data_IF_894753947588
#
_entry.id   IF_894753947588
#
_cell.length_a   1.000
_cell.length_b   1.000
_cell.length_c   1.000
_cell.angle_alpha   90.00
_cell.angle_beta   90.00
_cell.angle_gamma   90.00
#
_symmetry.space_group_name_H-M   'P 1'
#
loop_
_entity.id
_entity.type
_entity.pdbx_description
1 polymer ?
#
# COMPACT_ATOMS: atom_id res chain seq x y z
N UNK A 1 -18.93 13.26 36.08
CA UNK A 1 -17.67 12.79 36.02
C UNK A 1 -16.65 13.81 34.89
N UNK A 2 -16.80 14.58 34.62
CA UNK A 2 -15.85 15.45 33.69
C UNK A 2 -14.82 15.91 34.88
N UNK A 3 -15.42 16.59 36.07
CA UNK A 3 -14.76 17.32 37.12
C UNK A 3 -14.07 16.20 37.51
N UNK A 4 -13.85 15.19 37.99
CA UNK A 4 -12.97 14.18 38.84
C UNK A 4 -11.99 13.75 37.50
N UNK A 5 -12.37 13.68 36.35
CA UNK A 5 -11.73 13.66 35.15
C UNK A 5 -10.66 14.28 34.92
N UNK A 6 -11.15 15.47 34.81
CA UNK A 6 -10.01 17.20 35.01
C UNK A 6 -9.16 17.08 35.77
N UNK A 7 -9.50 16.67 37.35
CA UNK A 7 -8.82 16.85 38.36
C UNK A 7 -7.74 15.71 38.44
N UNK A 8 -7.97 14.66 37.51
CA UNK A 8 -6.87 13.61 37.19
C UNK A 8 -6.22 13.58 36.06
N UNK A 9 -6.33 14.41 34.93
CA UNK A 9 -5.83 14.55 34.29
C UNK A 9 -4.74 15.96 34.23
N UNK A 10 -5.02 16.78 35.27
CA UNK A 10 -4.47 17.68 35.73
C UNK A 10 -3.14 17.79 36.96
N UNK A 11 -3.14 16.45 36.93
CA UNK A 11 -2.41 16.09 38.14
C UNK A 11 -3.15 16.16 39.74
N UNK A 12 -4.17 16.67 39.87
CA UNK A 12 -4.40 17.33 41.68
C UNK A 12 -4.18 16.09 41.74
N UNK A 13 -3.81 16.67 43.81
CA UNK A 13 -3.68 15.46 44.31
C UNK A 13 -4.52 14.04 44.48
N UNK A 14 -3.90 12.86 44.71
CA UNK A 14 -4.69 11.94 45.18
C UNK A 14 -5.98 11.98 46.08
N UNK A 15 -5.46 12.34 47.06
CA UNK A 15 -6.17 12.93 48.33
C UNK A 15 -7.35 13.73 47.77
N UNK A 16 -7.01 15.15 46.67
CA UNK A 16 -8.41 15.48 45.66
C UNK A 16 -9.39 14.74 45.14
N UNK A 17 -8.92 13.84 44.01
CA UNK A 17 -9.51 13.27 43.10
C UNK A 17 -10.00 12.10 44.51
N UNK A 18 -9.43 11.46 45.36
CA UNK A 18 -10.12 10.52 46.18
C UNK A 18 -11.25 11.26 46.58
N UNK A 19 -11.22 12.16 47.36
CA UNK A 19 -12.32 13.26 47.70
C UNK A 19 -13.61 13.31 46.75
N UNK A 20 -13.24 13.50 45.76
CA UNK A 20 -13.89 14.11 44.71
C UNK A 20 -14.84 12.72 43.85
N UNK A 21 -13.97 11.61 44.23
CA UNK A 21 -14.44 9.78 43.50
C UNK A 21 -15.49 9.69 45.06
N UNK A 22 -15.15 10.15 46.22
CA UNK A 22 -15.81 9.28 47.22
C UNK A 22 -17.22 10.57 47.96
N UNK A 23 -17.02 11.38 48.09
CA UNK A 23 -18.28 12.65 47.63
C UNK A 23 -18.87 12.40 46.17
N UNK A 24 -18.47 11.89 45.15
CA UNK A 24 -19.46 11.93 43.69
C UNK A 24 -20.07 9.87 44.37
N UNK A 25 -19.13 9.07 44.53
CA UNK A 25 -19.51 7.62 45.10
C UNK A 25 -20.96 7.64 46.12
N UNK A 26 -20.73 8.55 47.22
CA UNK A 26 -22.08 8.72 48.38
C UNK A 26 -22.93 8.80 48.04
N UNK A 27 -23.39 9.35 46.79
CA UNK A 27 -24.77 9.70 46.39
C UNK A 27 -25.26 9.16 44.96
N UNK A 28 -24.50 8.42 44.57
CA UNK A 28 -24.77 8.05 42.97
C UNK A 28 -25.57 6.70 42.48
N UNK A 29 -26.08 6.95 41.57
CA UNK A 29 -27.27 5.55 41.23
C UNK A 29 -25.97 4.32 41.02
N UNK A 30 -25.91 3.56 40.70
CA UNK A 30 -25.13 2.06 40.80
C UNK A 30 -24.57 1.63 39.43
N UNK A 31 -25.61 2.62 38.20
CA UNK A 31 -24.78 2.46 36.51
C UNK A 31 -23.76 3.55 36.60
N UNK A 32 -24.31 5.10 37.35
CA UNK A 32 -23.08 5.48 36.85
C UNK A 32 -21.56 5.44 37.50
N UNK A 33 -21.64 4.79 39.00
CA UNK A 33 -20.39 3.60 39.61
C UNK A 33 -19.26 2.97 38.81
N UNK A 34 -20.72 2.22 37.67
CA UNK A 34 -20.25 1.31 37.23
C UNK A 34 -19.62 2.18 35.56
N UNK A 35 -20.26 2.89 34.94
CA UNK A 35 -20.07 3.88 33.98
C UNK A 35 -18.26 4.47 34.28
N UNK A 36 -18.39 4.90 35.90
CA UNK A 36 -16.52 5.63 35.92
C UNK A 36 -15.66 4.26 36.39
N UNK A 37 -16.07 3.50 36.97
CA UNK A 37 -15.12 2.13 36.95
C UNK A 37 -14.45 2.26 35.40
N UNK A 38 -15.55 1.78 34.43
CA UNK A 38 -15.21 1.38 33.11
C UNK A 38 -14.15 2.87 32.31
N UNK A 39 -14.91 3.81 32.63
CA UNK A 39 -13.69 5.18 32.18
C UNK A 39 -12.41 5.18 32.62
N UNK A 40 -12.36 4.55 33.93
CA UNK A 40 -10.98 4.70 34.69
C UNK A 40 -10.15 3.22 34.37
N UNK A 41 -10.95 2.32 33.85
CA UNK A 41 -10.20 1.00 33.46
C UNK A 41 -9.84 1.76 31.82
N UNK A 42 -10.37 2.41 31.03
CA UNK A 42 -9.81 2.63 30.08
C UNK A 42 -8.90 3.47 30.15
N UNK A 43 -8.47 4.88 31.25
CA UNK A 43 -7.75 5.33 31.34
C UNK A 43 -6.60 4.53 31.75
N UNK A 44 -6.57 3.78 32.65
CA UNK A 44 -5.27 2.69 32.77
C UNK A 44 -5.32 1.90 31.46
N UNK A 45 -5.40 2.16 30.51
CA UNK A 45 -5.62 1.13 29.40
C UNK A 45 -5.46 -0.84 29.84
N UNK A 46 -6.67 -0.69 30.92
CA UNK A 46 -6.75 -2.22 31.39
C UNK A 46 -7.87 -2.93 31.12
N UNK A 47 -7.38 -4.01 29.62
CA UNK A 47 -8.21 -4.38 28.77
C UNK A 47 -8.87 -5.68 29.58
N UNK A 48 -8.94 -6.63 30.30
CA UNK A 48 -9.08 -7.14 31.15
C UNK A 48 -10.29 -6.63 31.77
N UNK A 49 -10.12 -5.77 32.55
CA UNK A 49 -11.42 -5.10 33.13
C UNK A 49 -12.26 -4.43 32.48
N UNK A 50 -11.45 -3.93 31.33
CA UNK A 50 -12.98 -3.76 30.36
C UNK A 50 -14.16 -4.50 30.14
N UNK A 51 -13.21 -5.70 29.58
CA UNK A 51 -14.06 -7.03 28.87
C UNK A 51 -14.81 -7.21 29.84
N UNK A 52 -14.35 -7.67 31.40
CA UNK A 52 -14.59 -8.01 32.17
C UNK A 52 -16.33 -7.50 32.94
N UNK A 53 -16.11 -5.84 32.43
CA UNK A 53 -17.36 -5.41 33.29
C UNK A 53 -18.58 -5.13 31.83
N UNK A 54 -17.59 -5.05 30.42
CA UNK A 54 -18.79 -5.39 29.73
C UNK A 54 -19.23 -6.80 29.27
N UNK A 55 -18.69 -7.83 29.66
CA UNK A 55 -19.28 -9.13 30.07
C UNK A 55 -20.68 -9.08 30.39
N UNK A 56 -21.04 -8.14 31.36
CA UNK A 56 -22.08 -8.34 32.62
C UNK A 56 -23.08 -6.99 32.56
N UNK A 57 -22.18 -5.89 31.97
CA UNK A 57 -23.11 -4.63 32.04
C UNK A 57 -22.61 -4.00 30.40
N UNK A 58 -23.12 -4.15 29.73
CA UNK A 58 -23.32 -3.90 28.00
C UNK A 58 -23.80 -2.54 27.98
N UNK A 59 -24.95 -2.44 28.28
CA UNK A 59 -25.25 -0.77 28.74
C UNK A 59 -24.48 -0.12 29.34
N UNK A 60 -23.46 -0.07 30.22
CA UNK A 60 -23.12 1.05 30.07
C UNK A 60 -21.98 1.97 29.34
N UNK A 61 -22.11 1.31 28.01
CA UNK A 61 -21.20 1.81 26.82
C UNK A 61 -22.31 2.86 26.05
N UNK A 62 -23.46 3.06 26.48
CA UNK A 62 -24.29 4.02 26.05
C UNK A 62 -24.67 5.45 26.55
N UNK A 63 -24.02 5.39 27.95
CA UNK A 63 -23.70 6.76 28.23
C UNK A 63 -23.33 7.34 28.08
N UNK A 64 -23.91 8.61 27.96
CA UNK A 64 -23.42 10.35 27.54
C UNK A 64 -23.51 11.57 28.42
N UNK A 65 -22.34 11.93 28.66
CA UNK A 65 -22.15 13.00 29.41
C UNK A 65 -23.32 13.98 28.66
N UNK A 66 -23.00 15.09 29.02
CA UNK A 66 -23.69 16.51 29.13
C UNK A 66 -23.05 17.17 27.25
N UNK A 67 -22.51 16.93 27.71
CA UNK A 67 -21.39 17.34 26.35
C UNK A 67 -21.37 16.20 24.92
N UNK A 68 -21.95 14.62 25.20
CA UNK A 68 -22.01 13.68 24.42
C UNK A 68 -21.04 12.91 24.49
N UNK A 69 -20.14 12.65 25.17
CA UNK A 69 -18.94 12.16 25.56
C UNK A 69 -18.96 11.02 25.99
N UNK A 70 -18.75 9.48 25.16
CA UNK A 70 -19.12 8.28 25.64
C UNK A 70 -18.35 7.54 25.96
N UNK A 71 -18.09 6.54 26.59
CA UNK A 71 -17.07 5.27 26.83
C UNK A 71 -15.87 5.17 25.29
N UNK A 72 -16.44 5.65 24.35
CA UNK A 72 -15.81 5.46 23.25
C UNK A 72 -15.22 6.24 22.99
N UNK A 73 -15.33 7.80 23.16
CA UNK A 73 -14.44 9.20 22.84
C UNK A 73 -13.33 8.51 24.19
N UNK A 74 -13.44 8.25 25.59
CA UNK A 74 -12.04 8.15 26.51
C UNK A 74 -11.27 7.25 25.89
N UNK A 75 -12.04 6.41 25.25
CA UNK A 75 -10.80 5.57 24.50
C UNK A 75 -10.26 5.79 23.39
N UNK A 76 -10.94 6.46 22.38
CA UNK A 76 -10.28 7.24 21.29
C UNK A 76 -9.28 8.66 21.89
N UNK A 77 -9.75 8.95 22.63
CA UNK A 77 -8.30 10.02 23.47
C UNK A 77 -7.08 9.54 24.22
N UNK A 78 -7.20 8.29 25.07
CA UNK A 78 -6.72 7.38 25.38
C UNK A 78 -5.81 6.41 24.71
N UNK A 79 -6.11 6.54 22.88
CA UNK A 79 -5.48 5.79 22.20
C UNK A 79 -5.48 4.40 22.75
N UNK A 80 -6.73 3.44 23.19
CA UNK A 80 -6.62 2.30 23.42
C UNK A 80 -7.73 1.76 22.34
N UNK A 81 -6.31 1.29 21.72
CA UNK A 81 -7.27 1.18 20.16
C UNK A 81 -8.07 -0.83 20.51
N UNK A 82 -7.22 -1.28 21.21
CA UNK A 82 -7.76 -2.79 21.03
C UNK A 82 -9.18 -3.10 22.31
N UNK A 83 -9.80 -1.75 22.99
CA UNK A 83 -10.89 -2.35 23.42
C UNK A 83 -12.28 -1.51 22.39
N UNK A 84 -11.60 -0.96 21.12
CA UNK A 84 -12.78 0.08 20.23
C UNK A 84 -13.66 -1.25 19.73
N UNK A 85 -12.91 -2.36 19.49
CA UNK A 85 -13.65 -3.14 18.97
C UNK A 85 -14.92 -3.71 19.92
N UNK A 86 -14.28 -4.34 21.24
CA UNK A 86 -15.45 -4.67 21.92
C UNK A 86 -16.46 -3.44 22.73
N UNK A 87 -15.97 -2.18 22.53
CA UNK A 87 -16.98 -1.28 23.01
C UNK A 87 -18.19 -1.31 21.65
N UNK A 88 -17.52 -1.08 20.59
CA UNK A 88 -18.32 -0.64 19.46
C UNK A 88 -19.78 -2.03 19.45
N UNK A 89 -18.84 -3.02 19.49
CA UNK A 89 -19.59 -4.53 19.77
C UNK A 89 -20.69 -4.47 20.93
N UNK A 90 -20.37 -3.70 21.86
CA UNK A 90 -21.20 -3.77 23.31
C UNK A 90 -22.71 -2.72 23.13
N UNK A 91 -22.12 -1.89 22.15
CA UNK A 91 -22.95 -0.53 21.54
C UNK A 91 -24.27 -0.96 20.35
N UNK A 92 -23.77 -2.23 19.63
CA UNK A 92 -24.59 -2.20 18.86
C UNK A 92 -25.65 -3.60 19.62
N UNK A 93 -25.17 -4.38 20.33
CA UNK A 93 -25.81 -5.70 21.66
C UNK A 93 -26.96 -4.67 22.01
N UNK A 94 -26.49 -3.52 22.47
CA UNK A 94 -27.72 -3.02 23.40
C UNK A 94 -28.49 -1.98 22.60
N UNK A 95 -28.42 -1.69 21.04
CA UNK A 95 -29.41 -1.04 20.03
C UNK A 95 -29.06 0.59 19.63
N UNK A 96 -27.67 1.11 20.32
CA UNK A 96 -27.21 2.06 20.32
C UNK A 96 -27.29 2.54 18.67
N UNK A 97 -27.80 3.52 18.44
CA UNK A 97 -27.47 4.03 16.79
C UNK A 97 -26.44 5.01 16.58
N UNK A 98 -26.02 5.49 16.72
CA UNK A 98 -24.00 5.97 16.99
C UNK A 98 -24.85 7.47 16.18
N UNK A 99 -25.79 7.90 16.39
CA UNK A 99 -26.31 9.36 16.24
C UNK A 99 -25.73 10.27 17.24
N UNK A 100 -24.92 11.90 16.45
CA UNK A 100 -24.07 12.51 17.09
C UNK A 100 -25.29 13.94 16.68
N UNK A 101 -25.34 14.37 18.00
CA UNK A 101 -25.76 16.06 17.84
C UNK A 101 -24.81 16.97 16.91
N UNK A 102 -25.41 17.88 16.15
CA UNK A 102 -24.69 19.15 15.54
C UNK A 102 -23.92 19.70 16.67
N UNK A 103 -22.39 19.78 15.80
CA UNK A 103 -21.44 20.42 16.59
C UNK A 103 -20.40 19.31 17.95
N UNK A 104 -21.48 18.38 18.13
CA UNK A 104 -21.13 17.41 19.54
C UNK A 104 -19.49 16.56 18.24
N UNK A 105 -18.75 16.84 19.00
CA UNK A 105 -17.01 15.88 19.13
C UNK A 105 -17.39 14.77 18.74
N UNK A 106 -17.32 13.78 18.05
CA UNK A 106 -17.39 12.25 17.70
C UNK A 106 -15.88 11.91 18.17
N UNK A 107 -15.74 10.19 18.42
CA UNK A 107 -14.81 9.64 18.68
C UNK A 107 -13.42 9.78 17.61
N UNK A 108 -14.31 10.03 16.54
CA UNK A 108 -13.50 9.94 15.28
C UNK A 108 -12.80 11.87 15.39
N UNK A 109 -13.74 12.46 15.95
CA UNK A 109 -12.89 13.86 16.29
C UNK A 109 -11.69 14.16 17.00
N UNK A 110 -12.07 13.38 18.13
CA UNK A 110 -11.35 12.67 19.10
C UNK A 110 -9.74 12.55 18.75
N UNK A 111 -10.02 11.04 18.15
CA UNK A 111 -8.90 10.55 17.20
C UNK A 111 -7.78 11.19 16.19
N UNK A 112 -8.39 12.40 15.30
CA UNK A 112 -8.13 12.97 14.38
C UNK A 112 -7.15 14.07 15.15
N UNK A 113 -7.84 14.75 16.07
CA UNK A 113 -7.39 16.26 16.70
C UNK A 113 -6.18 15.90 17.41
N UNK A 114 -5.99 14.37 18.01
CA UNK A 114 -4.98 14.09 18.56
C UNK A 114 -3.57 13.32 17.70
N UNK A 115 -3.50 13.37 16.51
CA UNK A 115 -3.56 12.71 15.60
C UNK A 115 -3.17 10.97 15.36
N UNK A 116 -3.75 10.40 16.07
CA UNK A 116 -3.68 9.14 16.23
C UNK A 116 -4.36 8.32 15.34
N UNK A 117 -3.43 8.15 14.36
CA UNK A 117 -3.53 7.36 12.31
C UNK A 117 -4.43 5.82 13.02
N UNK A 118 -3.76 5.46 13.81
CA UNK A 118 -4.51 3.78 13.85
C UNK A 118 -5.21 3.78 14.45
N UNK A 119 -5.52 4.97 15.51
CA UNK A 119 -7.38 4.30 15.98
C UNK A 119 -8.44 5.44 15.03
N UNK A 120 -8.12 5.84 14.60
CA UNK A 120 -8.75 6.56 13.34
C UNK A 120 -9.02 5.37 12.40
N UNK A 121 -8.49 4.63 11.60
CA UNK A 121 -8.71 3.71 10.77
C UNK A 121 -9.42 2.76 11.47
N UNK A 122 -9.19 2.28 12.86
CA UNK A 122 -9.69 1.45 13.33
C UNK A 122 -10.87 1.79 13.53
N UNK A 123 -11.04 2.57 14.06
CA UNK A 123 -12.88 3.41 14.33
C UNK A 123 -13.04 3.20 12.77
N UNK A 124 -13.02 3.93 11.84
CA UNK A 124 -13.64 3.83 10.52
C UNK A 124 -14.33 2.64 10.07
N UNK A 125 -13.43 1.73 10.36
CA UNK A 125 -13.32 0.26 10.02
C UNK A 125 -14.12 -0.56 10.30
N UNK A 126 -14.27 -0.27 12.03
CA UNK A 126 -15.18 -1.19 12.46
C UNK A 126 -16.68 -0.30 12.90
N UNK A 127 -16.91 1.15 12.34
CA UNK A 127 -18.04 1.81 12.77
C UNK A 127 -18.97 1.22 11.58
N UNK A 128 -20.59 1.26 12.44
CA UNK A 128 -21.65 0.92 11.36
C UNK A 128 -21.84 1.99 10.29
N UNK A 129 -21.67 1.19 9.29
CA UNK A 129 -21.53 2.17 7.70
C UNK A 129 -23.08 2.76 7.17
N UNK A 130 -24.43 2.62 8.24
CA UNK A 130 -25.49 3.45 7.93
C UNK A 130 -25.39 4.58 9.29
N UNK A 131 -24.37 5.08 9.80
CA UNK A 131 -24.18 5.68 11.11
C UNK A 131 -24.09 7.10 10.34
N UNK A 132 -24.68 8.29 10.41
CA UNK A 132 -24.83 9.59 10.17
C UNK A 132 -23.09 10.31 10.67
N UNK A 133 -22.37 9.37 11.73
CA UNK A 133 -21.06 10.02 12.30
C UNK A 133 -20.00 10.58 11.42
N UNK A 134 -20.10 9.72 10.24
CA UNK A 134 -19.26 9.45 9.20
C UNK A 134 -19.19 11.56 8.91
N UNK A 135 -20.14 12.11 8.56
CA UNK A 135 -20.52 13.46 7.75
C UNK A 135 -20.50 14.23 9.19
N UNK A 136 -20.14 13.70 10.42
CA UNK A 136 -20.62 14.69 11.85
C UNK A 136 -19.63 16.21 11.76
N UNK A 137 -19.94 17.13 12.04
CA UNK A 137 -18.86 18.61 12.42
C UNK A 137 -18.21 18.60 13.51
N UNK A 138 -17.56 19.40 13.70
CA UNK A 138 -17.26 20.05 15.10
C UNK A 138 -17.99 21.47 14.81
N UNK A 139 -17.59 21.89 15.96
CA UNK A 139 -18.14 23.59 16.24
C UNK A 139 -17.89 24.83 14.90
N UNK A 140 -16.71 24.24 14.20
CA UNK A 140 -16.10 25.15 13.21
C UNK A 140 -17.03 24.70 11.32
N UNK A 141 -17.61 23.90 11.85
CA UNK A 141 -18.48 23.38 10.70
C UNK A 141 -17.39 21.86 10.54
N UNK A 142 -16.16 21.65 10.75
CA UNK A 142 -15.35 20.82 10.31
C UNK A 142 -15.73 19.57 10.09
N UNK A 143 -15.48 18.29 8.98
CA UNK A 143 -15.32 17.14 9.05
C UNK A 143 -14.17 16.33 9.56
N UNK A 144 -13.76 15.35 9.66
CA UNK A 144 -12.64 14.53 9.95
C UNK A 144 -11.52 14.70 8.58
N UNK A 145 -12.28 14.82 7.58
CA UNK A 145 -11.15 15.46 6.51
C UNK A 145 -10.62 16.70 6.61
N UNK A 146 -11.31 17.55 6.57
CA UNK A 146 -11.07 18.76 7.61
C UNK A 146 -9.95 18.92 8.56
N UNK A 147 -9.62 18.09 9.15
CA UNK A 147 -8.82 17.75 10.81
C UNK A 147 -7.68 17.51 10.07
N UNK A 148 -8.06 16.16 9.44
CA UNK A 148 -6.35 15.01 8.75
C UNK A 148 -6.58 16.09 7.70
N UNK A 149 -6.45 16.72 7.30
CA UNK A 149 -5.81 17.78 6.27
C UNK A 149 -5.17 18.87 7.14
N UNK A 150 -6.07 19.81 8.21
CA UNK A 150 -5.09 20.78 9.06
C UNK A 150 -3.97 20.05 9.63
N UNK A 151 -3.52 18.46 9.82
CA UNK A 151 -2.85 18.21 10.25
C UNK A 151 -1.60 17.49 9.69
N UNK A 152 -1.94 17.54 8.18
CA UNK A 152 -1.06 17.20 7.08
C UNK A 152 -0.92 16.14 7.12
N UNK A 153 -1.83 15.04 7.58
CA UNK A 153 -1.19 13.63 8.32
C UNK A 153 -2.19 12.85 6.88
N UNK A 154 -1.05 12.35 5.50
CA UNK A 154 -1.45 11.87 4.42
C UNK A 154 -2.37 10.43 4.97
N UNK A 155 -0.89 9.45 5.45
CA UNK A 155 -2.14 8.28 5.58
C UNK A 155 -3.36 8.52 6.71
N UNK A 156 -3.72 9.06 7.37
CA UNK A 156 -4.78 9.22 7.82
C UNK A 156 -5.89 9.67 7.04
N UNK A 157 -5.25 9.84 6.31
CA UNK A 157 -6.12 11.18 5.52
C UNK A 157 -6.78 9.81 4.28
N UNK A 158 -5.91 9.33 3.99
CA UNK A 158 -5.79 7.78 2.86
C UNK A 158 -6.88 6.56 3.71
N UNK A 159 -6.43 6.67 4.95
CA UNK A 159 -7.15 6.04 5.57
C UNK A 159 -8.55 5.85 5.58
N UNK A 160 -9.21 7.00 6.00
CA UNK A 160 -10.14 7.62 6.04
C UNK A 160 -10.75 7.04 4.55
N UNK A 161 -10.62 7.96 3.68
CA UNK A 161 -10.57 7.55 2.22
C UNK A 161 -11.03 6.22 1.70
N UNK A 162 -10.39 5.20 1.80
CA UNK A 162 -10.32 3.85 1.70
C UNK A 162 -11.10 3.41 2.69
N UNK A 163 -11.65 3.62 3.66
CA UNK A 163 -12.03 2.76 5.14
C UNK A 163 -13.73 3.13 4.61
N UNK A 164 -14.11 4.27 4.44
CA UNK A 164 -15.18 5.13 5.00
C UNK A 164 -16.19 4.94 3.59
N UNK A 165 -17.64 4.51 3.64
CA UNK A 165 -18.60 4.54 3.10
C UNK A 165 -18.62 5.11 1.77
N UNK A 166 -19.15 4.88 0.73
CA UNK A 166 -19.21 5.42 -0.74
C UNK A 166 -20.17 6.36 -0.27
N UNK A 167 -21.25 6.29 0.06
CA UNK A 167 -22.57 6.97 0.28
C UNK A 167 -22.01 8.02 0.96
N UNK A 168 -20.95 8.51 2.10
CA UNK A 168 -20.63 9.43 2.97
C UNK A 168 -19.63 10.73 2.07
N UNK A 169 -19.00 9.78 1.17
CA UNK A 169 -17.79 10.41 0.68
C UNK A 169 -17.84 11.63 0.03
N UNK A 170 -19.34 11.60 -1.05
CA UNK A 170 -19.17 13.08 -1.53
C UNK A 170 -19.67 14.15 -0.81
N UNK A 171 -20.43 13.94 -0.03
CA UNK A 171 -20.57 15.02 1.39
C UNK A 171 -19.33 15.45 2.02
N UNK A 172 -19.06 14.25 2.61
CA UNK A 172 -17.59 14.43 3.36
C UNK A 172 -16.25 15.70 2.13
N UNK A 173 -16.21 15.47 0.78
CA UNK A 173 -15.69 15.86 0.11
C UNK A 173 -15.85 17.38 -0.19
N UNK A 174 -17.22 17.46 -0.22
CA UNK A 174 -18.16 18.76 -0.56
C UNK A 174 -18.72 19.73 0.64
N UNK A 175 -18.51 18.93 1.94
CA UNK A 175 -18.71 19.89 3.37
C UNK A 175 -17.75 21.45 3.28
N UNK A 176 -18.72 22.44 3.39
CA UNK A 176 -17.15 23.97 3.74
C UNK A 176 -17.64 23.76 5.25
N UNK A 177 -16.50 24.60 6.04
CA UNK A 177 -16.30 24.80 7.46
C UNK A 177 -16.71 25.69 7.21
N UNK A 178 -16.69 26.83 8.42
CA UNK A 178 -16.89 28.28 8.56
C UNK A 178 -16.14 29.15 7.91
N UNK A 179 -14.95 28.97 7.15
CA UNK A 179 -14.50 29.82 6.15
C UNK A 179 -14.94 29.86 4.75
N UNK A 180 -15.83 28.48 4.79
CA UNK A 180 -16.18 28.37 3.30
C UNK A 180 -14.92 27.11 2.70
N UNK A 181 -14.14 26.84 3.55
CA UNK A 181 -12.91 25.85 2.96
C UNK A 181 -13.63 24.05 3.13
N UNK A 182 -13.49 23.85 1.89
CA UNK A 182 -13.89 22.41 1.65
C UNK A 182 -12.12 21.73 2.36
N UNK A 183 -12.12 20.05 2.24
CA UNK A 183 -11.14 19.43 2.92
C UNK A 183 -10.07 19.46 1.79
N UNK A 184 -10.00 19.53 0.57
CA UNK A 184 -9.34 19.87 -0.48
C UNK A 184 -8.78 21.64 -0.38
N UNK A 185 -9.36 22.21 -0.02
CA UNK A 185 -8.88 24.10 0.17
C UNK A 185 -7.37 23.76 1.34
N UNK A 186 -7.94 22.78 2.48
CA UNK A 186 -6.89 22.57 3.59
C UNK A 186 -5.76 21.73 2.93
N UNK A 187 -6.15 20.49 2.54
CA UNK A 187 -5.13 19.82 1.57
C UNK A 187 -4.18 20.71 0.86
N UNK A 188 -4.45 21.37 0.07
CA UNK A 188 -3.70 22.44 -0.75
C UNK A 188 -2.88 23.13 0.02
N UNK A 189 -3.77 23.69 0.86
CA UNK A 189 -2.92 25.08 1.60
C UNK A 189 -1.76 24.46 2.83
N UNK A 190 -1.77 23.38 3.02
CA UNK A 190 -0.73 22.65 3.89
C UNK A 190 0.00 21.55 3.35
N UNK A 191 -0.19 21.68 1.83
CA UNK A 191 0.55 20.59 1.43
C UNK A 191 0.88 19.10 1.29
N UNK A 192 -0.87 18.45 1.94
CA UNK A 192 -1.25 17.12 2.05
C UNK A 192 -0.98 16.92 0.34
N UNK A 193 -0.54 16.25 0.32
CA UNK A 193 -1.02 15.52 -1.49
C UNK A 193 -1.11 13.95 -0.61
N UNK A 194 -2.72 13.62 -1.33
CA UNK A 194 -3.30 12.64 -1.34
C UNK A 194 -3.51 12.55 -3.04
N UNK A 195 -3.25 11.85 -3.84
CA UNK A 195 -3.04 11.55 -5.40
C UNK A 195 -5.24 11.05 -5.33
N UNK A 196 -5.61 10.13 -4.78
CA UNK A 196 -6.83 9.36 -4.66
C UNK A 196 -7.70 10.37 -4.35
N UNK A 197 -7.38 11.57 -3.63
CA UNK A 197 -8.69 12.09 -3.27
C UNK A 197 -8.90 13.59 -4.72
N UNK A 198 -7.65 13.91 -5.00
CA UNK A 198 -7.60 14.66 -6.57
C UNK A 198 -7.93 14.03 -7.82
N UNK A 199 -8.11 12.46 -7.79
CA UNK A 199 -8.49 11.67 -8.91
C UNK A 199 -9.83 11.62 -8.88
N UNK A 200 -10.78 11.37 -7.12
CA UNK A 200 -11.98 10.89 -7.02
C UNK A 200 -13.28 11.45 -7.77
N UNK A 201 -13.91 10.67 -8.79
CA UNK A 201 -14.91 11.28 -9.47
C UNK A 201 -15.77 12.17 -8.55
N UNK A 202 -16.25 13.53 -9.44
CA UNK A 202 -17.33 14.09 -8.38
C UNK A 202 -16.70 15.27 -7.61
N UNK A 203 -15.81 14.96 -7.62
CA UNK A 203 -14.63 16.11 -6.75
C UNK A 203 -14.74 17.53 -7.37
N UNK A 204 -15.78 18.40 -7.03
CA UNK A 204 -15.89 19.75 -7.43
C UNK A 204 -14.54 20.74 -6.46
N UNK A 205 -13.43 21.20 -7.72
CA UNK A 205 -11.98 22.15 -7.85
C UNK A 205 -12.68 22.77 -7.85
N UNK A 206 -14.11 23.83 -8.12
CA UNK A 206 -14.25 25.10 -8.77
C UNK A 206 -15.17 26.10 -7.61
N UNK A 207 -15.21 25.08 -6.49
CA UNK A 207 -15.76 25.54 -5.24
C UNK A 207 -15.03 26.69 -4.18
N UNK A 208 -16.11 27.78 -3.95
CA UNK A 208 -14.94 29.32 -3.74
C UNK A 208 -15.63 29.51 -2.51
N UNK A 209 -14.37 29.50 -1.20
CA UNK A 209 -14.00 29.99 0.10
C UNK A 209 -14.96 31.12 0.34
N UNK A 210 -15.44 31.87 1.35
CA UNK A 210 -15.39 32.80 1.72
C UNK A 210 -14.69 34.63 1.08
N UNK A 211 -13.22 33.76 1.03
CA UNK A 211 -12.21 34.59 0.11
C UNK A 211 -12.65 35.21 -1.10
N UNK A 212 -13.44 33.81 -2.08
CA UNK A 212 -13.90 33.60 -3.01
C UNK A 212 -12.42 32.93 -4.04
N UNK A 213 -11.58 32.35 -3.13
CA UNK A 213 -10.88 31.23 -3.90
C UNK A 213 -10.90 30.20 -3.71
N UNK A 214 -10.97 29.49 -4.84
CA UNK A 214 -10.94 27.77 -5.15
C UNK A 214 -9.53 27.41 -4.33
N UNK A 215 -9.73 25.85 -4.33
CA UNK A 215 -9.06 24.83 -3.70
C UNK A 215 -7.49 24.98 -4.52
N UNK A 216 -7.79 25.53 -5.96
CA UNK A 216 -6.01 25.85 -6.22
C UNK A 216 -5.87 26.77 -6.08
N UNK A 217 -6.39 28.06 -5.74
CA UNK A 217 -5.80 29.11 -5.51
C UNK A 217 -5.11 29.33 -3.87
N UNK A 218 -5.46 28.48 -2.99
CA UNK A 218 -4.81 27.79 -2.06
C UNK A 218 -3.01 27.17 -2.71
N UNK A 219 -2.99 27.03 -3.27
CA UNK A 219 -1.74 27.03 -3.59
C UNK A 219 -0.32 28.24 -3.65
N UNK A 220 -1.21 29.62 -3.49
CA UNK A 220 -0.76 31.02 -3.49
C UNK A 220 -1.34 32.06 -2.32
N UNK A 221 -1.83 30.15 -1.23
CA UNK A 221 -2.03 31.26 0.14
C UNK A 221 -0.82 32.16 1.01
N UNK A 222 -0.41 30.84 0.96
CA UNK A 222 1.05 31.57 2.26
C UNK A 222 2.46 31.57 0.57
N UNK A 223 3.45 32.18 1.37
CA UNK A 223 4.35 32.99 0.62
C UNK A 223 5.30 31.65 0.33
N UNK A 224 5.59 30.69 1.31
CA UNK A 224 6.21 29.58 1.03
C UNK A 224 5.98 28.78 0.34
N UNK A 225 6.32 28.36 -0.60
CA UNK A 225 6.08 26.40 -1.06
C UNK A 225 6.26 25.60 -0.63
N UNK A 226 5.29 24.29 -0.29
CA UNK A 226 5.99 22.78 0.66
C UNK A 226 6.24 22.34 -1.03
N UNK A 227 7.39 21.37 -0.58
CA UNK A 227 7.54 20.60 -1.60
C UNK A 227 6.55 19.73 -2.49
N UNK A 228 5.58 19.67 -1.33
CA UNK A 228 4.35 18.35 -1.76
C UNK A 228 3.35 18.85 -2.73
N UNK A 229 3.38 20.70 -2.32
CA UNK A 229 2.35 21.29 -3.27
C UNK A 229 2.75 21.96 -4.67
N UNK A 230 3.99 20.86 -5.21
CA UNK A 230 4.50 21.03 -6.19
C UNK A 230 3.81 20.20 -7.00
N UNK A 231 3.89 18.77 -6.37
CA UNK A 231 3.15 17.65 -6.69
C UNK A 231 1.71 17.77 -6.84
N UNK A 232 1.24 18.41 -5.73
CA UNK A 232 -0.54 18.65 -5.95
C UNK A 232 -1.10 19.58 -6.89
N UNK A 233 -0.05 20.70 -7.16
CA UNK A 233 0.09 21.19 -8.66
C UNK A 233 -0.06 21.16 -10.08
N UNK A 234 0.48 20.09 -10.21
CA UNK A 234 0.86 19.15 -11.36
C UNK A 234 -0.41 18.31 -11.71
N UNK A 235 -0.76 17.49 -10.37
CA UNK A 235 -1.94 16.72 -10.30
C UNK A 235 -3.29 17.03 -10.49
N UNK A 236 -3.56 18.61 -10.28
CA UNK A 236 -4.65 19.74 -10.55
C UNK A 236 -4.36 19.79 -11.81
N UNK A 237 -3.26 19.95 -12.78
CA UNK A 237 -3.04 20.58 -14.31
C UNK A 237 -3.59 19.22 -14.86
N UNK A 238 -3.06 18.56 -14.07
CA UNK A 238 -3.93 16.88 -15.31
C UNK A 238 -5.06 16.26 -15.34
N UNK A 239 -5.87 16.96 -14.16
CA UNK A 239 -7.22 16.40 -14.38
C UNK A 239 -7.77 17.63 -14.99
N UNK A 240 -7.36 19.14 -14.37
CA UNK A 240 -7.91 20.08 -15.43
C UNK A 240 -8.01 19.79 -17.11
N UNK A 241 -6.39 19.63 -18.13
CA UNK A 241 -6.05 19.32 -19.12
C UNK A 241 -6.99 18.25 -19.56
N UNK A 242 -7.31 17.03 -18.78
CA UNK A 242 -8.75 15.81 -19.27
C UNK A 242 -9.46 16.43 -18.82
N UNK A 243 -9.54 17.21 -18.66
CA UNK A 243 -11.74 17.53 -17.95
C UNK A 243 -11.97 18.72 -19.61
N UNK A 244 -10.69 19.54 -19.75
CA UNK A 244 -10.46 20.42 -20.94
C UNK A 244 -10.83 19.77 -22.37
N UNK A 245 -10.25 18.50 -22.09
CA UNK A 245 -10.05 17.18 -23.75
C UNK A 245 -12.11 17.14 -24.12
N UNK A 246 -12.62 16.56 -22.54
CA UNK A 246 -13.68 16.38 -22.37
C UNK A 246 -14.82 17.60 -23.05
N UNK A 247 -14.16 19.08 -22.48
CA UNK A 247 -14.88 20.26 -22.73
C UNK A 247 -14.69 20.19 -24.29
N UNK A 248 -13.74 20.54 -24.61
CA UNK A 248 -13.41 20.97 -25.72
C UNK A 248 -14.08 19.97 -27.14
N UNK A 249 -14.76 18.89 -26.92
CA UNK A 249 -15.57 17.84 -27.26
C UNK A 249 -16.96 18.26 -28.05
N UNK A 250 -17.23 19.14 -26.12
CA UNK A 250 -18.47 19.38 -26.37
C UNK A 250 -19.23 20.82 -26.42
N UNK A 251 -17.89 21.88 -26.34
CA UNK A 251 -18.31 22.91 -26.30
C UNK A 251 -17.38 24.06 -27.71
N UNK A 252 -17.58 23.51 -29.18
CA UNK A 252 -17.26 24.78 -30.16
C UNK A 252 -18.56 25.75 -30.10
N UNK A 253 -18.85 26.64 -28.69
CA UNK A 253 -19.33 28.22 -29.11
C UNK A 253 -19.06 28.77 -27.17
N UNK A 254 -18.72 29.36 -27.42
CA UNK A 254 -18.83 30.75 -27.03
C UNK A 254 -17.89 31.14 -25.71
N UNK A 255 -17.06 31.76 -26.51
CA UNK A 255 -16.22 32.84 -25.46
C UNK A 255 -16.78 33.56 -24.37
N UNK A 256 -15.95 34.08 -23.26
CA UNK A 256 -15.70 35.05 -22.27
C UNK A 256 -16.07 33.79 -20.91
N UNK A 257 -15.42 34.13 -20.21
CA UNK A 257 -15.33 34.08 -18.84
C UNK A 257 -13.59 34.29 -18.57
N UNK A 258 -13.18 35.23 -18.30
CA UNK A 258 -12.00 35.79 -17.81
C UNK A 258 -11.50 35.76 -16.07
N UNK A 259 -11.13 34.24 -16.25
CA UNK A 259 -10.79 33.98 -14.46
C UNK A 259 -10.69 34.82 -13.45
N UNK A 260 -11.92 35.17 -13.12
CA UNK A 260 -11.99 36.16 -11.83
C UNK A 260 -11.42 35.26 -10.52
N UNK A 261 -9.76 35.18 -10.63
CA UNK A 261 -8.72 34.89 -9.69
C UNK A 261 -8.97 36.20 -8.77
N UNK A 262 -9.49 35.71 -7.58
CA UNK A 262 -9.02 37.12 -6.40
C UNK A 262 -7.25 36.81 -5.94
N UNK A 263 -6.84 36.11 -6.12
CA UNK A 263 -4.96 36.53 -6.28
C UNK A 263 -4.57 37.31 -7.20
N UNK A 264 -3.87 38.13 -6.22
CA UNK A 264 -3.24 39.27 -7.59
C UNK A 264 -2.20 38.56 -7.61
N UNK A 265 -2.68 39.21 -9.60
CA UNK A 265 -1.89 38.21 -10.39
C UNK A 265 -0.60 38.46 -10.59
N UNK A 266 0.35 39.51 -10.07
CA UNK A 266 2.21 39.65 -9.70
C UNK A 266 2.56 38.59 -8.61
N UNK A 267 1.43 38.29 -7.54
CA UNK A 267 1.87 37.30 -6.52
C UNK A 267 1.71 35.54 -7.45
N UNK A 268 0.69 35.90 -8.48
CA UNK A 268 0.83 34.71 -9.01
C UNK A 268 1.64 34.20 -10.08
N UNK A 269 2.01 34.77 -11.01
CA UNK A 269 3.06 35.11 -11.83
C UNK A 269 4.44 34.86 -10.92
N UNK A 270 5.12 34.93 -9.41
CA UNK A 270 6.29 34.96 -9.27
C UNK A 270 6.21 33.41 -8.50
N UNK A 271 4.68 32.85 -8.14
CA UNK A 271 4.97 31.69 -7.57
C UNK A 271 4.77 30.71 -8.58
N UNK A 272 4.01 31.07 -9.71
CA UNK A 272 4.00 29.91 -10.87
C UNK A 272 5.63 29.42 -11.83
N UNK A 273 6.52 30.81 -11.67
CA UNK A 273 7.94 30.89 -11.86
C UNK A 273 8.31 29.49 -11.41
N UNK A 274 8.47 29.83 -9.64
CA UNK A 274 8.82 28.92 -8.64
C UNK A 274 8.10 27.46 -9.09
N UNK A 275 7.24 27.52 -9.08
CA UNK A 275 6.49 26.01 -9.33
C UNK A 275 6.88 25.84 -10.68
N UNK A 276 7.20 25.91 -11.98
CA UNK A 276 7.48 26.11 -12.95
C UNK A 276 9.10 25.40 -13.02
N UNK A 277 9.91 26.42 -12.54
CA UNK A 277 11.24 25.66 -11.58
C UNK A 277 10.95 24.26 -11.12
N UNK A 278 10.66 23.96 -9.83
CA UNK A 278 10.38 22.69 -8.98
C UNK A 278 9.52 21.85 -9.85
N UNK A 279 9.08 21.75 -10.38
CA UNK A 279 8.18 21.02 -11.78
C UNK A 279 9.45 20.33 -12.76
N UNK A 280 9.70 20.84 -13.11
CA UNK A 280 11.66 21.09 -14.06
C UNK A 280 12.46 20.16 -13.07
N UNK A 281 12.83 20.24 -12.49
CA UNK A 281 13.42 19.49 -11.33
C UNK A 281 12.96 17.93 -11.32
N UNK A 282 11.98 17.75 -10.52
CA UNK A 282 10.93 17.17 -10.09
C UNK A 282 10.56 16.03 -11.53
N UNK A 283 10.44 16.12 -12.56
CA UNK A 283 10.40 15.80 -13.92
C UNK A 283 11.66 15.03 -14.78
N UNK A 284 12.87 15.55 -14.34
CA UNK A 284 14.31 15.60 -14.65
C UNK A 284 14.66 14.80 -13.95
N UNK A 285 14.62 13.94 -12.52
CA UNK A 285 14.81 13.60 -11.48
C UNK A 285 14.21 12.22 -11.72
N UNK A 286 13.07 12.33 -11.85
CA UNK A 286 12.10 11.16 -12.46
C UNK A 286 12.52 10.18 -14.16
N UNK A 287 12.55 11.43 -14.69
CA UNK A 287 13.39 10.74 -15.90
C UNK A 287 14.78 9.79 -15.82
N UNK A 288 15.88 10.85 -15.23
CA UNK A 288 17.06 9.99 -14.61
C UNK A 288 16.94 8.73 -13.56
N UNK A 289 16.05 8.73 -13.12
CA UNK A 289 15.70 7.66 -12.50
C UNK A 289 15.23 6.20 -13.21
N UNK A 290 14.25 6.62 -13.80
CA UNK A 290 13.74 5.59 -14.73
C UNK A 290 14.58 5.26 -15.75
N UNK A 291 15.93 5.99 -16.67
CA UNK A 291 16.92 6.00 -17.14
C UNK A 291 17.84 4.85 -16.54
N UNK A 292 17.97 5.37 -15.09
CA UNK A 292 19.09 3.90 -14.42
C UNK A 292 18.73 2.88 -14.46
N UNK A 293 17.07 2.92 -14.01
CA UNK A 293 16.46 1.68 -13.98
C UNK A 293 16.46 0.93 -15.15
N UNK A 294 15.83 1.26 -16.43
CA UNK A 294 16.26 0.79 -17.59
C UNK A 294 17.15 0.16 -18.18
N UNK A 295 18.80 1.29 -17.85
CA UNK A 295 19.84 0.50 -17.83
C UNK A 295 19.90 -0.63 -16.99
N UNK A 296 19.76 -1.05 -16.04
CA UNK A 296 20.59 -1.43 -14.70
C UNK A 296 19.49 -3.12 -15.43
N UNK A 297 18.12 -2.27 -16.37
CA UNK A 297 17.17 -3.79 -16.50
C UNK A 297 17.82 -4.85 -17.84
N UNK A 298 18.27 -3.41 -18.38
CA UNK A 298 19.14 -4.07 -20.33
C UNK A 298 20.15 -5.05 -19.96
N UNK A 299 20.57 -5.15 -18.52
CA UNK A 299 22.16 -5.50 -17.90
C UNK A 299 21.70 -6.47 -17.84
N UNK A 300 20.98 -6.84 -17.26
CA UNK A 300 20.60 -7.75 -16.51
C UNK A 300 19.93 -8.69 -17.57
N UNK A 301 19.18 -8.73 -18.46
CA UNK A 301 18.76 -9.58 -19.41
C UNK A 301 19.23 -9.79 -21.02
N UNK A 302 20.28 -8.74 -21.05
CA UNK A 302 21.95 -9.68 -21.68
C UNK A 302 22.84 -10.28 -21.22
N UNK A 303 23.04 -10.31 -20.12
CA UNK A 303 23.80 -10.99 -19.44
C UNK A 303 22.76 -12.36 -19.23
N UNK A 304 22.06 -12.58 -18.86
CA UNK A 304 20.86 -14.05 -19.64
C UNK A 304 20.87 -14.38 -20.68
N UNK A 305 20.84 -13.63 -21.44
CA UNK A 305 20.74 -14.03 -23.06
C UNK A 305 21.71 -14.73 -23.38
N UNK A 306 23.04 -14.31 -23.02
CA UNK A 306 24.35 -14.20 -22.99
C UNK A 306 24.62 -16.13 -22.06
N UNK A 307 23.97 -16.54 -21.24
CA UNK A 307 24.60 -17.46 -20.38
C UNK A 307 23.33 -18.58 -21.12
N UNK A 308 22.19 -18.19 -21.55
CA UNK A 308 21.55 -18.71 -22.24
C UNK A 308 21.86 -19.34 -23.10
N UNK A 309 22.34 -18.33 -24.61
CA UNK A 309 23.32 -18.89 -25.82
C UNK A 309 24.33 -19.95 -25.57
N UNK A 310 25.31 -19.89 -24.28
CA UNK A 310 26.31 -20.72 -24.28
C UNK A 310 25.56 -22.09 -24.08
N UNK A 311 24.48 -22.26 -23.06
CA UNK A 311 23.66 -23.47 -23.19
C UNK A 311 23.31 -24.11 -23.93
N UNK A 312 22.37 -23.26 -24.63
CA UNK A 312 21.52 -23.56 -26.04
C UNK A 312 23.34 -24.38 -27.06
N UNK A 313 24.69 -23.70 -27.33
CA UNK A 313 25.77 -24.01 -27.90
C UNK A 313 25.98 -25.17 -27.42
N UNK A 314 26.23 -25.07 -26.14
CA UNK A 314 26.82 -26.66 -25.30
C UNK A 314 26.23 -27.61 -25.59
N UNK A 315 24.87 -27.47 -25.58
CA UNK A 315 23.60 -28.74 -25.38
C UNK A 315 23.55 -29.47 -26.34
N UNK A 316 23.56 -28.42 -27.79
CA UNK A 316 23.77 -28.28 -29.16
C UNK A 316 24.76 -29.37 -29.82
N UNK A 317 25.59 -28.93 -29.14
CA UNK A 317 27.30 -29.90 -29.36
C UNK A 317 26.81 -31.31 -28.65
N UNK A 318 26.84 -31.32 -27.42
CA UNK A 318 26.38 -32.19 -26.82
C UNK A 318 25.47 -33.60 -27.60
N UNK A 319 24.64 -33.11 -28.12
CA UNK A 319 23.41 -34.16 -28.70
C UNK A 319 23.73 -34.68 -29.96
N UNK A 320 25.18 -33.71 -30.74
CA UNK A 320 26.15 -34.65 -32.18
C UNK A 320 27.21 -35.63 -31.22
N UNK A 321 27.43 -34.78 -30.49
CA UNK A 321 29.16 -35.57 -29.92
C UNK A 321 28.62 -36.60 -28.88
N UNK A 322 27.73 -37.33 -29.30
CA UNK A 322 27.48 -38.03 -27.74
C UNK A 322 28.52 -39.30 -27.74
N UNK A 323 28.57 -39.50 -26.14
CA UNK A 323 29.48 -40.82 -25.84
C UNK A 323 29.40 -41.74 -25.85
N UNK A 324 30.42 -42.62 -26.36
CA UNK A 324 30.10 -44.62 -27.02
C UNK A 324 30.09 -44.83 -28.47
N UNK A 325 30.20 -43.57 -29.37
CA UNK A 325 29.92 -43.55 -30.80
C UNK A 325 29.13 -44.19 -31.35
N UNK A 326 28.98 -44.33 -32.88
CA UNK A 326 28.40 -45.30 -33.86
C UNK A 326 28.21 -46.41 -33.77
N UNK A 327 27.57 -47.43 -34.00
CA UNK A 327 28.13 -48.66 -34.77
C UNK A 327 28.46 -48.86 -36.30
N UNK A 328 29.73 -49.63 -36.61
CA UNK A 328 30.28 -49.38 -37.94
C UNK A 328 29.86 -50.20 -38.71
N UNK A 329 29.89 -49.77 -40.27
CA UNK A 329 29.51 -50.51 -41.11
C UNK A 329 29.78 -51.47 -41.31
N UNK A 330 28.35 -52.45 -41.34
CA UNK A 330 27.92 -53.75 -41.53
C UNK A 330 26.96 -54.95 -40.84
N UNK A 331 26.92 -54.03 -39.43
CA UNK A 331 25.76 -54.94 -38.42
C UNK A 331 24.54 -54.47 -39.43
N UNK A 332 23.50 -55.18 -38.29
CA UNK A 332 21.99 -54.73 -38.41
C UNK A 332 21.36 -53.41 -37.94
N UNK A 333 22.47 -52.75 -36.69
CA UNK A 333 22.35 -51.14 -35.92
C UNK A 333 22.95 -50.48 -36.51
N UNK A 334 23.67 -50.56 -38.16
CA UNK A 334 24.74 -49.39 -38.47
C UNK A 334 24.16 -47.76 -38.37
N UNK A 335 24.84 -47.07 -37.47
CA UNK A 335 24.06 -45.57 -37.40
C UNK A 335 23.65 -45.57 -35.81
N UNK A 336 23.34 -46.64 -35.14
CA UNK A 336 23.26 -46.24 -33.48
C UNK A 336 24.35 -46.56 -32.45
N UNK A 337 23.73 -45.41 -32.18
CA UNK A 337 24.56 -45.24 -30.49
C UNK A 337 24.21 -46.69 -29.76
N UNK A 338 26.04 -46.92 -29.54
CA UNK A 338 26.05 -48.52 -28.97
C UNK A 338 25.64 -48.30 -27.49
N UNK A 339 25.56 -47.17 -27.21
CA UNK A 339 24.76 -47.37 -25.54
C UNK A 339 23.61 -46.77 -25.38
N UNK A 340 22.51 -46.82 -26.13
CA UNK A 340 21.69 -46.72 -26.77
C UNK A 340 20.44 -47.32 -25.57
N UNK A 341 20.95 -48.32 -25.73
CA UNK A 341 20.06 -49.43 -24.51
C UNK A 341 20.00 -49.55 -23.25
N UNK A 342 21.22 -48.69 -22.51
CA UNK A 342 21.68 -48.25 -21.36
C UNK A 342 20.92 -46.76 -20.75
N UNK A 343 19.54 -47.69 -19.66
CA UNK A 343 19.15 -46.61 -19.08
C UNK A 343 19.31 -45.47 -19.12
N UNK A 344 20.86 -45.42 -18.30
CA UNK A 344 21.59 -43.77 -17.89
C UNK A 344 22.26 -43.05 -19.38
N UNK A 345 21.99 -43.78 -20.40
CA UNK A 345 22.14 -43.18 -22.01
C UNK A 345 20.70 -42.39 -22.10
N UNK A 346 19.74 -43.27 -22.06
CA UNK A 346 18.86 -42.31 -22.58
C UNK A 346 18.35 -40.90 -21.38
N UNK A 347 18.35 -41.22 -19.99
CA UNK A 347 18.25 -39.79 -18.94
C UNK A 347 19.14 -39.06 -19.27
N UNK A 348 20.52 -39.29 -20.16
CA UNK A 348 21.61 -38.02 -20.27
C UNK A 348 20.74 -37.36 -21.67
N UNK A 349 20.12 -38.10 -22.40
CA UNK A 349 19.60 -37.61 -23.86
C UNK A 349 18.26 -36.93 -23.75
N UNK A 350 17.25 -37.14 -22.63
CA UNK A 350 16.23 -36.41 -22.40
C UNK A 350 16.73 -35.25 -21.47
N UNK A 351 17.53 -35.21 -20.86
CA UNK A 351 18.06 -34.23 -19.80
C UNK A 351 18.97 -33.16 -21.13
N UNK A 352 19.27 -33.34 -21.71
CA UNK A 352 20.48 -32.87 -22.80
C UNK A 352 19.09 -31.67 -23.91
N UNK A 353 18.38 -32.52 -24.24
CA UNK A 353 16.93 -32.33 -25.41
C UNK A 353 16.22 -31.21 -24.27
N UNK A 354 15.86 -31.52 -22.99
CA UNK A 354 15.09 -30.71 -22.00
C UNK A 354 15.85 -29.21 -22.20
N UNK A 355 17.67 -29.53 -21.60
CA UNK A 355 18.47 -28.22 -21.45
C UNK A 355 17.95 -27.21 -22.60
N UNK A 356 18.26 -28.07 -23.60
CA UNK A 356 18.21 -26.80 -25.27
C UNK A 356 16.96 -26.36 -25.40
N UNK A 357 15.78 -27.15 -25.20
CA UNK A 357 14.81 -27.01 -25.62
C UNK A 357 14.05 -25.29 -24.01
N UNK A 358 14.01 -26.10 -23.20
CA UNK A 358 14.23 -24.91 -22.37
C UNK A 358 15.15 -23.21 -22.80
N UNK A 359 16.19 -23.64 -22.92
CA UNK A 359 16.91 -22.47 -23.47
C UNK A 359 16.62 -21.84 -24.28
N UNK A 360 16.78 -21.91 -25.52
CA UNK A 360 15.70 -21.81 -26.88
C UNK A 360 14.89 -21.30 -26.59
N UNK A 361 13.98 -21.70 -25.61
CA UNK A 361 12.65 -21.25 -25.51
C UNK A 361 13.09 -19.67 -24.65
N UNK A 362 13.54 -20.11 -23.69
CA UNK A 362 14.22 -18.72 -23.03
C UNK A 362 14.54 -17.66 -23.94
N UNK A 363 15.27 -17.62 -24.85
CA UNK A 363 15.74 -16.83 -25.65
C UNK A 363 14.82 -16.27 -26.47
N UNK A 364 14.19 -17.15 -27.14
CA UNK A 364 12.41 -16.75 -27.74
C UNK A 364 12.06 -15.63 -26.93
N UNK A 365 11.83 -16.38 -26.02
CA UNK A 365 11.03 -14.88 -24.85
C UNK A 365 11.79 -14.01 -24.52
N UNK A 366 13.31 -14.21 -24.42
CA UNK A 366 13.70 -12.50 -24.77
C UNK A 366 13.47 -11.75 -25.39
N UNK A 367 13.61 -12.49 -26.95
CA UNK A 367 13.35 -11.74 -28.24
C UNK A 367 12.03 -11.01 -28.53
N UNK A 368 10.91 -11.83 -27.80
CA UNK A 368 9.36 -11.73 -27.65
C UNK A 368 9.46 -10.37 -27.22
N UNK A 369 9.77 -10.12 -25.59
CA UNK A 369 10.19 -8.96 -24.54
C UNK A 369 10.88 -7.98 -25.64
N UNK A 370 11.78 -8.17 -26.74
CA UNK A 370 11.90 -6.84 -26.75
C UNK A 370 11.01 -6.12 -27.95
N UNK A 371 10.16 -6.72 -28.62
CA UNK A 371 8.91 -6.19 -29.29
C UNK A 371 7.91 -5.54 -28.45
N UNK A 372 7.76 -6.00 -27.27
CA UNK A 372 6.47 -5.50 -26.11
C UNK A 372 6.97 -4.08 -25.69
N UNK A 373 6.35 -3.22 -26.23
CA UNK A 373 6.19 -1.94 -25.50
C UNK A 373 6.08 -1.49 -24.05
N UNK A 374 5.22 -2.28 -23.87
CA UNK A 374 3.99 -2.49 -21.99
C UNK A 374 5.02 -3.06 -20.86
N UNK A 375 5.93 -1.91 -20.03
CA UNK A 375 6.64 -2.70 -18.97
C UNK A 375 5.68 -3.30 -18.41
N UNK A 376 4.56 -3.88 -17.81
CA UNK A 376 3.97 -4.94 -17.53
C UNK A 376 4.30 -6.42 -17.72
N UNK A 377 3.68 -6.34 -19.41
CA UNK A 377 3.79 -7.54 -19.97
C UNK A 377 5.42 -7.99 -20.00
N UNK A 378 6.34 -6.52 -20.53
CA UNK A 378 7.80 -6.91 -20.80
C UNK A 378 8.37 -7.39 -18.74
N UNK A 379 7.84 -7.25 -17.86
CA UNK A 379 8.54 -7.78 -16.75
C UNK A 379 7.84 -9.08 -16.96
N UNK A 380 6.98 -9.58 -16.90
CA UNK A 380 6.13 -10.75 -16.77
C UNK A 380 6.75 -11.74 -17.80
N UNK A 381 7.57 -11.53 -19.00
CA UNK A 381 7.89 -12.08 -19.92
C UNK A 381 9.16 -12.59 -19.29
N UNK A 382 9.73 -11.14 -19.06
CA UNK A 382 11.45 -11.91 -18.30
C UNK A 382 11.36 -12.20 -17.06
N UNK A 383 10.40 -12.88 -16.20
CA UNK A 383 10.41 -13.42 -14.70
C UNK A 383 10.10 -14.72 -15.71
N UNK A 384 9.40 -15.05 -15.98
CA UNK A 384 9.16 -16.52 -17.29
C UNK A 384 10.83 -16.97 -17.84
N UNK A 385 11.09 -15.88 -18.89
CA UNK A 385 12.50 -16.41 -19.28
C UNK A 385 13.50 -16.57 -18.48
N UNK A 386 13.55 -15.85 -16.99
CA UNK A 386 14.61 -16.08 -15.87
C UNK A 386 14.76 -17.53 -15.25
N UNK A 387 12.89 -17.81 -14.98
CA UNK A 387 12.40 -19.00 -14.40
C UNK A 387 12.97 -20.06 -15.64
N UNK A 388 12.70 -20.48 -16.56
CA UNK A 388 13.01 -21.24 -17.70
C UNK A 388 14.81 -21.52 -17.88
N UNK A 389 15.39 -19.95 -17.82
CA UNK A 389 16.88 -20.45 -17.97
C UNK A 389 17.52 -21.03 -16.62
N UNK A 390 17.28 -20.56 -15.48
CA UNK A 390 17.53 -21.48 -14.42
C UNK A 390 17.10 -22.96 -14.43
N UNK A 391 15.70 -23.27 -14.97
CA UNK A 391 15.79 -24.84 -14.88
C UNK A 391 16.54 -25.43 -16.14
N UNK A 392 16.60 -24.46 -17.18
CA UNK A 392 17.48 -25.07 -18.17
C UNK A 392 19.37 -25.09 -17.52
N UNK A 393 19.50 -24.33 -16.69
CA UNK A 393 21.07 -24.35 -15.88
C UNK A 393 20.73 -26.10 -15.07
N UNK A 394 19.95 -26.30 -14.46
CA UNK A 394 19.24 -27.40 -14.10
C UNK A 394 19.95 -28.73 -14.68
N UNK A 395 18.81 -28.33 -15.75
CA UNK A 395 18.99 -29.79 -16.46
C UNK A 395 20.48 -30.01 -16.97
N UNK A 396 20.79 -29.24 -17.69
CA UNK A 396 22.60 -28.76 -18.24
C UNK A 396 22.96 -29.46 -17.10
N UNK A 397 23.26 -29.69 -16.08
CA UNK A 397 24.01 -29.83 -14.84
C UNK A 397 23.32 -31.50 -14.86
N UNK A 398 22.15 -31.53 -14.62
CA UNK A 398 21.76 -32.93 -14.61
C UNK A 398 22.51 -33.82 -16.10
N UNK A 399 21.97 -33.15 -17.15
CA UNK A 399 23.20 -34.26 -18.56
C UNK A 399 24.53 -34.16 -18.09
N UNK A 400 25.39 -33.26 -17.82
CA UNK A 400 26.81 -33.28 -17.19
C UNK A 400 26.90 -34.50 -16.37
N UNK A 401 26.32 -34.77 -15.22
CA UNK A 401 26.18 -35.74 -14.38
C UNK A 401 26.08 -37.04 -15.02
N UNK A 402 24.75 -37.58 -15.94
CA UNK A 402 24.19 -38.34 -16.73
C UNK A 402 25.44 -38.99 -17.89
N UNK A 403 25.69 -37.58 -18.32
CA UNK A 403 26.85 -37.84 -19.55
C UNK A 403 28.28 -38.58 -18.77
N UNK A 404 28.62 -38.12 -17.84
CA UNK A 404 29.65 -38.64 -16.92
C UNK A 404 29.54 -39.87 -16.43
N UNK A 405 28.73 -39.93 -15.95
CA UNK A 405 28.10 -41.82 -15.67
C UNK A 405 27.94 -42.51 -16.75
N UNK A 406 27.72 -42.27 -17.65
CA UNK A 406 27.38 -43.13 -19.23
C UNK A 406 28.94 -43.93 -19.64
N UNK A 407 30.18 -42.26 -19.25
CA UNK A 407 31.71 -42.95 -19.81
C UNK A 407 32.36 -43.86 -18.57
N UNK A 408 32.14 -43.11 -17.69
CA UNK A 408 32.53 -43.66 -16.52
C UNK A 408 31.99 -45.44 -16.06
N UNK A 409 31.08 -45.62 -16.89
CA UNK A 409 30.29 -46.84 -16.71
C UNK A 409 31.12 -48.19 -15.79
N UNK A 410 32.96 -47.98 -16.56
CA UNK A 410 33.56 -49.15 -16.03
C UNK A 410 34.54 -49.11 -14.41
N UNK A 411 34.21 -47.81 -14.24
CA UNK A 411 34.89 -47.18 -12.76
C UNK A 411 33.78 -46.48 -11.87
N UNK A 412 32.83 -47.44 -11.36
CA UNK A 412 31.79 -46.87 -10.33
C UNK A 412 31.99 -46.09 -9.52
N UNK A 413 33.07 -46.21 -8.92
CA UNK A 413 34.18 -45.14 -7.26
C UNK A 413 34.16 -43.98 -8.16
N UNK A 414 34.12 -43.80 -9.23
CA UNK A 414 34.87 -42.42 -9.83
C UNK A 414 33.11 -41.43 -9.77
N UNK A 415 32.68 -42.34 -10.99
CA UNK A 415 31.10 -42.22 -11.22
C UNK A 415 30.56 -41.67 -10.34
N UNK A 416 30.45 -42.33 -8.71
CA UNK A 416 29.49 -41.60 -7.66
C UNK A 416 30.16 -40.67 -7.24
N UNK A 417 31.88 -40.71 -7.13
CA UNK A 417 32.10 -38.97 -6.56
C UNK A 417 31.63 -38.30 -7.42
N UNK A 418 31.47 -37.94 -8.71
CA UNK A 418 31.21 -36.85 -9.88
C UNK A 418 29.97 -36.66 -9.40
N UNK A 419 28.94 -37.89 -9.02
CA UNK A 419 27.50 -37.54 -8.92
C UNK A 419 27.26 -36.71 -7.17
N UNK A 420 27.71 -37.11 -6.65
CA UNK A 420 27.42 -36.68 -5.30
C UNK A 420 28.26 -35.16 -5.28
N UNK A 421 29.42 -34.68 -6.07
CA UNK A 421 29.94 -33.37 -6.08
C UNK A 421 28.83 -32.73 -7.29
N UNK A 422 27.89 -33.18 -8.07
CA UNK A 422 27.21 -32.37 -9.35
C UNK A 422 25.62 -32.47 -8.00
N UNK A 423 25.65 -33.32 -6.94
CA UNK A 423 24.12 -33.04 -6.33
C UNK A 423 24.13 -31.82 -5.41
N UNK A 424 25.43 -31.48 -4.57
CA UNK A 424 25.46 -30.56 -3.83
C UNK A 424 25.35 -29.02 -4.85
N UNK A 425 25.32 -28.98 -6.04
CA UNK A 425 25.00 -27.67 -7.20
C UNK A 425 23.26 -27.02 -6.91
N UNK A 426 22.69 -28.88 -7.19
CA UNK A 426 21.07 -28.71 -6.88
C UNK A 426 20.90 -28.01 -5.37
N UNK A 427 21.51 -28.43 -4.54
CA UNK A 427 21.51 -28.49 -3.12
C UNK A 427 21.35 -26.87 -3.01
N UNK A 428 22.57 -26.15 -3.62
CA UNK A 428 22.81 -24.84 -3.18
C UNK A 428 21.67 -23.61 -4.29
N UNK A 429 21.25 -24.50 -5.47
CA UNK A 429 20.40 -23.54 -5.84
C UNK A 429 19.27 -23.13 -5.36
N UNK A 430 18.58 -24.93 -4.87
CA UNK A 430 17.18 -25.02 -4.20
C UNK A 430 17.07 -24.06 -3.06
N UNK A 431 18.35 -23.55 -2.72
CA UNK A 431 18.21 -22.90 -0.72
C UNK A 431 18.49 -21.16 -1.48
N UNK A 432 19.14 -21.08 -2.55
CA UNK A 432 18.72 -19.72 -3.44
C UNK A 432 17.72 -19.61 -3.97
N UNK A 433 16.94 -20.77 -4.18
CA UNK A 433 15.65 -20.18 -4.46
C UNK A 433 14.16 -20.04 -3.80
N UNK A 434 14.61 -20.72 -2.57
CA UNK A 434 14.10 -20.43 -1.15
C UNK A 434 14.04 -19.47 -0.85
N UNK A 435 15.28 -18.68 -0.27
CA UNK A 435 15.86 -17.22 -0.24
C UNK A 435 14.69 -16.62 -0.66
N UNK A 436 14.60 -16.70 -2.25
CA UNK A 436 14.35 -15.62 -2.62
C UNK A 436 13.07 -15.75 -2.80
N UNK A 437 12.13 -16.86 -2.85
CA UNK A 437 10.71 -16.53 -2.49
C UNK A 437 10.45 -16.28 -0.95
N UNK A 438 10.78 -16.12 0.07
CA UNK A 438 10.99 -15.68 1.18
C UNK A 438 11.01 -14.33 1.23
N UNK A 439 12.25 -13.64 0.32
CA UNK A 439 12.77 -12.29 0.85
C UNK A 439 11.26 -11.45 -0.65
N UNK A 440 10.88 -12.53 -1.15
CA UNK A 440 9.65 -11.39 -2.00
C UNK A 440 8.32 -11.89 -0.95
N UNK A 441 8.19 -12.74 -0.44
CA UNK A 441 6.85 -12.80 0.33
C UNK A 441 6.87 -11.80 1.28
N UNK A 442 8.19 -11.94 2.45
CA UNK A 442 8.32 -11.00 3.38
C UNK A 442 8.63 -9.31 2.86
N UNK A 443 8.69 -8.77 1.39
CA UNK A 443 8.22 -7.98 0.72
C UNK A 443 6.99 -7.71 0.16
N UNK A 444 6.22 -8.22 -0.54
CA UNK A 444 4.75 -8.54 -0.26
C UNK A 444 3.77 -7.94 0.69
N UNK A 445 4.20 -8.40 1.96
CA UNK A 445 3.72 -8.40 3.07
C UNK A 445 4.39 -7.10 3.92
N UNK A 446 5.51 -6.14 3.64
CA UNK A 446 5.46 -5.11 4.42
C UNK A 446 5.08 -3.79 3.05
N UNK A 447 4.70 -4.30 2.11
CA UNK A 447 3.66 -2.82 1.29
C UNK A 447 2.47 -3.34 1.46
#
# INVERSE_FOLDING_TARGET
MRLIYKAIDDEYSTDIVKLLSETYEAGINPDHKGVLTLILAIKRRDKDSVLGLLKWRKHLVTFAEVDGWTPLHYAAYHEFVSILGPLIEAQKDVGYQFVYGDTVSTPFHVAVEHGYTSTVIQLVKLWPSTSSAYTAVNKNSRNILHLAAAKNNKHMVQGILKYCPQKYKDQLLQQQDVNGDTPLHLLISNGCFVPELIEHKGLNTMVKNKKSWTPRDMLYFKDDIIAEQVKIKIALDDVQSNSSRKFWRKSMKKDTDILESSVLPSKREKKDFIFDKYTKILIDEKNAQMKKDLERYKKRTNTQIVVSALITTVTFTVGFTMPGGLHQSGEVDEGLVILSKKTAFNAFMVSDALALLLSTCSLFLYFLESMYEDPHQVSKLNAASTGLNIVSVMAMMLTFITGTYVVLSHSPAIAITVCLIGSFFFLFIIVLLIKMIYDRHVKRNAD
#
